data_IF_865522878927
#
_entry.id   IF_865522878927
#
_cell.length_a   1.000
_cell.length_b   1.000
_cell.length_c   1.000
_cell.angle_alpha   90.00
_cell.angle_beta   90.00
_cell.angle_gamma   90.00
#
_symmetry.space_group_name_H-M   'P 1'
#
loop_
_entity.id
_entity.type
_entity.pdbx_description
1 polymer ?
#
# COMPACT_ATOMS: atom_id res chain seq x y z
N UNK A 1 -23.80 -15.16 3.30
CA UNK A 1 -22.74 -16.20 3.09
C UNK A 1 -22.09 -14.93 2.83
N UNK A 2 -22.05 -14.54 1.55
CA UNK A 2 -20.83 -13.51 0.71
C UNK A 2 -20.24 -12.42 1.65
N UNK A 3 -21.11 -11.61 2.19
CA UNK A 3 -20.92 -10.61 3.13
C UNK A 3 -19.77 -10.91 4.45
N UNK A 4 -20.33 -12.06 4.94
CA UNK A 4 -19.27 -12.94 5.84
C UNK A 4 -18.16 -13.24 5.62
N UNK A 5 -17.71 -13.04 4.24
CA UNK A 5 -16.56 -13.59 3.19
C UNK A 5 -15.82 -12.22 3.26
N UNK A 6 -16.96 -11.21 2.65
CA UNK A 6 -15.71 -9.87 2.69
C UNK A 6 -15.39 -9.53 4.53
N UNK A 7 -16.70 -9.77 5.66
CA UNK A 7 -16.17 -9.32 6.63
C UNK A 7 -14.99 -10.03 7.07
N UNK A 8 -14.69 -11.74 6.67
CA UNK A 8 -13.26 -12.02 6.86
C UNK A 8 -12.22 -11.74 6.22
N UNK A 9 -12.12 -11.33 4.73
CA UNK A 9 -11.28 -10.37 4.64
C UNK A 9 -10.91 -9.64 4.91
N UNK A 10 -11.38 -8.36 5.50
CA UNK A 10 -11.49 -7.52 6.14
C UNK A 10 -10.57 -7.53 7.60
N UNK A 11 -10.74 -8.81 8.28
CA UNK A 11 -10.29 -9.28 9.35
C UNK A 11 -8.85 -9.80 9.18
N UNK A 12 -8.26 -10.24 7.88
CA UNK A 12 -7.27 -10.84 7.55
C UNK A 12 -6.45 -9.48 7.10
N UNK A 13 -7.20 -8.31 6.38
CA UNK A 13 -6.13 -7.41 6.19
C UNK A 13 -5.91 -6.80 7.22
N UNK A 14 -6.71 -6.40 8.20
CA UNK A 14 -6.70 -5.83 9.90
C UNK A 14 -5.37 -6.61 10.46
N UNK A 15 -5.24 -7.80 9.75
CA UNK A 15 -4.33 -8.74 11.03
C UNK A 15 -2.59 -8.06 10.09
N UNK A 16 -2.99 -8.44 8.44
CA UNK A 16 -1.84 -7.70 8.27
C UNK A 16 -1.25 -7.13 8.66
N UNK A 17 -2.06 -5.37 8.46
CA UNK A 17 -1.24 -4.07 8.63
C UNK A 17 -1.09 -3.75 10.38
N UNK A 18 -1.81 -5.05 10.99
CA UNK A 18 -1.53 -4.72 12.29
C UNK A 18 0.30 -5.51 12.75
N UNK A 19 0.52 -6.14 12.01
CA UNK A 19 2.14 -6.83 11.91
C UNK A 19 2.72 -5.93 11.07
N UNK A 20 2.45 -5.38 9.95
CA UNK A 20 3.58 -4.11 9.63
C UNK A 20 3.84 -3.09 11.11
N UNK A 21 2.54 -2.32 11.86
CA UNK A 21 3.00 -1.42 12.80
C UNK A 21 3.53 -2.09 14.17
N UNK A 22 3.73 -3.58 14.30
CA UNK A 22 4.09 -3.84 15.67
C UNK A 22 5.93 -3.18 15.45
N UNK A 23 6.52 -3.50 14.82
CA UNK A 23 7.98 -3.35 14.66
C UNK A 23 8.21 -1.81 15.08
N UNK A 24 7.40 -0.99 14.43
CA UNK A 24 7.82 0.31 14.34
C UNK A 24 7.11 0.88 15.86
N UNK A 25 6.49 0.42 16.44
CA UNK A 25 5.86 1.06 17.91
C UNK A 25 6.93 0.21 18.75
N UNK A 26 7.33 -1.19 18.07
CA UNK A 26 8.42 -1.72 19.64
C UNK A 26 9.91 -1.11 18.66
N UNK A 27 10.36 -0.63 18.15
CA UNK A 27 11.24 -0.58 17.68
C UNK A 27 12.17 -0.07 18.89
N UNK A 28 11.94 0.79 19.89
CA UNK A 28 12.22 1.78 20.91
C UNK A 28 13.00 0.23 21.76
N UNK A 29 12.10 -0.26 22.14
CA UNK A 29 12.77 -1.59 23.06
C UNK A 29 13.76 -2.79 22.33
N UNK A 30 13.41 -3.27 21.03
CA UNK A 30 14.03 -4.08 20.39
C UNK A 30 15.37 -3.73 19.78
N UNK A 31 15.29 -2.19 19.60
CA UNK A 31 16.60 -1.46 19.08
C UNK A 31 17.76 -1.28 20.47
N UNK A 32 17.36 -1.31 22.04
CA UNK A 32 17.78 -1.53 22.48
C UNK A 32 18.42 -2.96 22.98
N UNK A 33 17.26 -3.44 22.99
CA UNK A 33 17.49 -4.80 23.79
C UNK A 33 18.41 -6.00 22.65
N UNK A 34 18.27 -5.69 21.12
CA UNK A 34 19.24 -5.92 19.95
C UNK A 34 20.78 -5.38 19.78
N UNK A 35 20.81 -3.85 20.33
CA UNK A 35 21.70 -3.59 20.40
C UNK A 35 21.70 -2.97 18.69
N UNK A 36 20.67 -2.85 17.98
CA UNK A 36 20.68 -2.70 16.34
C UNK A 36 20.41 -1.28 16.41
N UNK A 37 21.40 -0.09 15.41
CA UNK A 37 21.75 0.93 15.09
C UNK A 37 20.75 1.47 14.18
N UNK A 38 20.28 2.91 14.00
CA UNK A 38 19.87 3.26 12.89
C UNK A 38 19.86 2.69 11.82
N UNK A 39 20.58 2.40 11.13
CA UNK A 39 21.76 2.06 9.74
C UNK A 39 20.77 0.25 10.07
N UNK A 40 21.12 -0.20 11.01
CA UNK A 40 20.62 -1.84 11.03
C UNK A 40 18.51 -1.44 10.85
N UNK A 41 18.25 -0.68 11.58
CA UNK A 41 17.09 -1.05 11.81
C UNK A 41 16.34 -0.46 10.66
N UNK A 42 16.91 0.35 9.66
CA UNK A 42 16.61 0.85 8.20
C UNK A 42 16.56 -0.16 7.34
N UNK A 43 17.90 -1.14 7.53
CA UNK A 43 18.20 -2.13 7.14
C UNK A 43 17.06 -3.34 6.90
N UNK A 44 16.65 -3.32 8.14
CA UNK A 44 15.77 -5.00 8.79
C UNK A 44 14.06 -4.08 7.83
N UNK A 45 13.90 -2.70 8.11
CA UNK A 45 12.70 -2.14 6.91
C UNK A 45 12.80 -2.99 5.53
N UNK A 46 13.62 -2.17 5.06
CA UNK A 46 14.61 -2.55 3.59
C UNK A 46 13.99 -4.03 3.07
N UNK A 47 14.82 -5.02 4.08
CA UNK A 47 14.31 -6.37 3.46
C UNK A 47 13.04 -7.29 3.43
N UNK A 48 12.01 -6.29 4.80
CA UNK A 48 11.01 -6.57 4.55
C UNK A 48 9.95 -5.76 2.99
N UNK A 49 10.35 -4.56 2.75
CA UNK A 49 10.10 -4.01 1.53
C UNK A 49 10.69 -4.60 0.07
N UNK A 50 12.15 -4.94 0.04
CA UNK A 50 11.95 -5.41 -1.23
C UNK A 50 11.84 -7.11 -1.04
N UNK A 51 11.45 -7.93 0.00
CA UNK A 51 11.08 -9.21 -0.37
C UNK A 51 9.36 -9.00 -0.60
N UNK A 52 8.65 -8.51 -0.03
CA UNK A 52 7.16 -7.89 -0.34
C UNK A 52 7.01 -7.63 -1.97
N UNK A 53 7.89 -6.25 -2.32
CA UNK A 53 7.72 -6.37 -3.55
C UNK A 53 7.90 -7.59 -5.02
N UNK A 54 8.92 -8.41 -4.92
CA UNK A 54 9.17 -9.36 -5.10
C UNK A 54 8.02 -10.45 -5.33
N UNK A 55 7.62 -10.70 -3.58
CA UNK A 55 6.09 -11.45 -3.35
C UNK A 55 4.90 -10.91 -4.50
N UNK A 56 5.48 -9.59 -4.14
CA UNK A 56 3.65 -9.30 -5.27
C UNK A 56 3.58 -9.73 -6.65
N UNK A 57 5.36 -9.88 -7.50
CA UNK A 57 5.16 -10.10 -8.71
C UNK A 57 5.29 -11.86 -9.02
N UNK A 58 5.23 -12.97 -7.93
CA UNK A 58 5.33 -14.13 -7.82
C UNK A 58 3.43 -14.48 -7.65
N UNK A 59 3.18 -13.99 -6.64
CA UNK A 59 1.73 -14.18 -5.89
C UNK A 59 0.90 -14.55 -6.58
N UNK A 60 0.74 -13.93 -7.56
CA UNK A 60 -0.46 -14.25 -8.34
C UNK A 60 -0.13 -15.26 -9.19
N UNK A 61 0.81 -16.09 -9.82
CA UNK A 61 1.12 -17.58 -10.00
C UNK A 61 0.49 -18.08 -9.07
N UNK A 62 1.01 -17.84 -7.81
CA UNK A 62 0.55 -18.97 -6.78
C UNK A 62 -0.96 -19.25 -6.42
N UNK A 63 -1.57 -18.12 -6.67
CA UNK A 63 -3.22 -17.68 -6.86
C UNK A 63 -3.66 -18.41 -7.54
N UNK A 64 -2.89 -18.30 -8.80
CA UNK A 64 -3.37 -19.30 -10.24
C UNK A 64 -3.49 -20.59 -10.28
N UNK A 65 -2.64 -21.16 -9.86
CA UNK A 65 -2.26 -22.35 -9.47
C UNK A 65 -3.06 -23.12 -8.12
N UNK A 66 -3.13 -22.43 -6.77
CA UNK A 66 -3.80 -22.98 -5.87
C UNK A 66 -5.39 -22.60 -5.48
N UNK A 67 -5.99 -21.92 -6.38
CA UNK A 67 -6.72 -21.34 -5.76
C UNK A 67 -6.77 -20.50 -4.48
N UNK A 68 -7.73 -19.36 -4.50
CA UNK A 68 -7.59 -18.33 -3.44
C UNK A 68 -8.14 -19.20 -2.08
N UNK A 69 -8.56 -20.57 -2.08
CA UNK A 69 -9.19 -21.18 -0.74
C UNK A 69 -7.57 -21.33 0.23
N UNK A 70 -6.78 -22.37 -0.86
CA UNK A 70 -5.01 -22.44 -0.43
C UNK A 70 -4.63 -21.73 -0.74
N UNK A 71 -4.10 -21.02 -1.35
CA UNK A 71 -3.33 -19.62 -1.39
C UNK A 71 -3.29 -18.72 -0.41
N UNK A 72 -4.76 -17.98 0.70
CA UNK A 72 -4.92 -17.45 1.30
C UNK A 72 -4.33 -18.11 2.67
N UNK A 73 -4.52 -19.44 3.48
CA UNK A 73 -4.12 -20.09 3.78
C UNK A 73 -2.57 -20.27 4.12
N UNK A 74 -2.12 -20.45 3.14
CA UNK A 74 -0.56 -20.90 2.92
C UNK A 74 -0.01 -19.47 2.75
N UNK A 75 -0.35 -18.27 2.14
CA UNK A 75 0.23 -16.90 2.73
C UNK A 75 -0.19 -16.53 4.06
N UNK A 76 -1.01 -16.85 4.70
CA UNK A 76 -1.17 -15.97 6.09
C UNK A 76 -0.71 -16.46 6.97
N UNK A 77 -0.69 -18.45 6.88
CA UNK A 77 0.52 -19.12 7.74
C UNK A 77 1.43 -19.07 7.56
N UNK A 78 2.18 -18.36 6.74
CA UNK A 78 3.75 -18.23 6.33
C UNK A 78 3.95 -16.64 7.15
N UNK A 79 3.00 -15.84 6.82
CA UNK A 79 3.38 -14.33 7.33
C UNK A 79 3.24 -14.41 8.86
N UNK A 80 2.52 -15.11 8.90
CA UNK A 80 1.89 -15.17 10.70
C UNK A 80 2.95 -16.51 11.94
N UNK A 81 3.68 -17.05 10.85
CA UNK A 81 4.53 -17.92 11.38
C UNK A 81 5.64 -16.81 11.33
N UNK A 82 6.18 -16.26 10.50
CA UNK A 82 7.23 -15.64 10.49
C UNK A 82 7.07 -13.86 11.51
N UNK A 83 6.01 -13.56 11.54
CA UNK A 83 5.69 -12.82 12.63
C UNK A 83 6.10 -12.98 14.22
N UNK A 84 5.54 -14.78 14.33
CA UNK A 84 5.93 -15.34 15.79
C UNK A 84 7.08 -15.62 15.95
N UNK A 85 7.86 -15.86 14.90
CA UNK A 85 9.08 -15.90 15.07
C UNK A 85 9.87 -15.11 15.06
N UNK A 86 9.38 -13.74 15.14
CA UNK A 86 10.39 -12.70 15.54
C UNK A 86 10.23 -13.12 17.34
N UNK A 87 9.70 -12.65 17.79
CA UNK A 87 9.93 -13.19 19.33
C UNK A 87 11.38 -13.94 19.97
N UNK A 88 11.78 -14.94 19.09
CA UNK A 88 12.87 -15.65 19.07
C UNK A 88 13.91 -14.88 18.56
N UNK A 89 13.50 -13.99 17.85
CA UNK A 89 15.29 -12.72 17.58
C UNK A 89 16.06 -12.84 18.96
N UNK A 90 17.62 -12.46 18.64
CA UNK A 90 18.18 -12.36 19.07
C UNK A 90 19.56 -11.41 18.46
N UNK A 91 18.73 -10.95 17.41
CA UNK A 91 20.40 -10.54 16.63
C UNK A 91 19.84 -9.28 15.56
N UNK A 92 20.14 -8.74 15.01
CA UNK A 92 19.73 -7.95 14.19
C UNK A 92 19.21 -8.30 12.96
N UNK A 93 20.41 -9.71 12.34
CA UNK A 93 20.09 -10.60 11.40
C UNK A 93 18.82 -11.48 11.62
N UNK A 94 18.95 -12.11 12.80
CA UNK A 94 17.67 -12.57 12.92
C UNK A 94 15.90 -12.16 12.69
N UNK A 95 16.70 -10.54 12.89
CA UNK A 95 15.10 -10.10 13.00
C UNK A 95 14.86 -9.56 11.51
N UNK A 96 16.03 -9.36 11.13
CA UNK A 96 16.00 -9.12 9.24
C UNK A 96 15.43 -10.26 8.63
N UNK A 97 15.98 -11.43 8.88
CA UNK A 97 15.61 -12.75 8.01
C UNK A 97 13.87 -12.54 8.56
N UNK A 98 13.62 -12.72 9.62
CA UNK A 98 11.85 -13.12 10.15
C UNK A 98 11.00 -11.69 9.22
N UNK A 99 11.52 -10.31 9.12
CA UNK A 99 11.34 -9.09 8.41
C UNK A 99 11.13 -9.55 7.07
N UNK A 100 11.98 -10.48 6.52
CA UNK A 100 11.87 -10.70 5.05
C UNK A 100 10.59 -11.50 4.77
N UNK A 101 10.68 -12.89 5.71
CA UNK A 101 9.89 -13.91 5.57
C UNK A 101 8.42 -13.45 5.45
N UNK A 102 8.23 -12.21 6.87
CA UNK A 102 6.75 -11.80 6.91
C UNK A 102 6.58 -10.61 5.27
N UNK A 103 7.80 -10.05 5.36
CA UNK A 103 7.36 -9.26 3.82
C UNK A 103 6.87 -10.26 2.83
N UNK A 104 7.90 -11.41 2.30
CA UNK A 104 7.43 -12.06 1.12
C UNK A 104 5.84 -13.31 1.50
N UNK A 105 5.68 -13.57 2.53
CA UNK A 105 4.26 -13.77 2.76
C UNK A 105 2.88 -13.02 2.60
N UNK A 106 2.95 -11.95 3.53
CA UNK A 106 2.14 -10.57 3.49
C UNK A 106 1.23 -9.86 1.91
N UNK A 107 2.34 -10.38 1.06
CA UNK A 107 1.47 -9.61 -0.60
C UNK A 107 0.75 -10.35 -0.90
N UNK A 108 0.69 -11.76 -0.24
CA UNK A 108 -0.76 -12.68 -0.43
C UNK A 108 -1.68 -12.03 -0.10
N UNK A 109 -2.40 -11.52 0.42
CA UNK A 109 -3.36 -10.69 0.64
C UNK A 109 -4.04 -9.25 -0.03
N UNK A 110 -3.31 -9.21 -0.84
CA UNK A 110 -3.55 -8.25 -1.23
C UNK A 110 -3.67 -9.13 -2.97
N UNK A 111 -3.45 -10.42 -3.16
CA UNK A 111 -3.68 -10.82 -4.34
C UNK A 111 -4.76 -11.61 -4.55
N UNK A 112 -5.19 -12.25 -3.62
CA UNK A 112 -6.47 -13.17 -3.06
C UNK A 112 -7.53 -12.25 -3.19
N UNK A 113 -7.48 -11.54 -1.57
CA UNK A 113 -8.57 -10.21 -1.91
C UNK A 113 -9.16 -10.21 -3.21
N UNK A 114 -9.16 -9.70 -4.20
CA UNK A 114 -9.59 -9.18 -5.56
C UNK A 114 -10.35 -10.36 -6.13
N UNK A 115 -9.33 -11.15 -6.47
CA UNK A 115 -10.26 -13.03 -6.77
C UNK A 115 -11.01 -13.04 -6.27
N UNK A 116 -11.10 -13.34 -4.62
CA UNK A 116 -12.23 -14.02 -4.24
C UNK A 116 -13.71 -12.70 -4.08
N UNK A 117 -13.15 -11.28 -4.20
CA UNK A 117 -14.48 -10.34 -4.23
C UNK A 117 -14.96 -11.06 -5.95
N UNK A 118 -13.91 -10.74 -6.93
CA UNK A 118 -14.46 -11.08 -8.13
C UNK A 118 -15.39 -12.32 -8.29
N UNK A 119 -14.94 -13.08 -7.54
CA UNK A 119 -15.50 -14.33 -7.34
C UNK A 119 -16.83 -14.93 -6.71
N UNK A 120 -17.03 -14.18 -5.68
CA UNK A 120 -18.29 -13.21 -4.95
C UNK A 120 -19.66 -12.60 -4.69
N UNK A 121 -19.17 -11.89 -5.21
CA UNK A 121 -19.68 -10.48 -5.48
C UNK A 121 -20.12 -9.98 -6.85
N UNK A 122 -21.09 -9.40 -7.37
CA UNK A 122 -21.32 -9.08 -8.71
C UNK A 122 -20.66 -7.74 -9.26
N UNK A 123 -20.39 -7.48 -10.21
CA UNK A 123 -19.55 -6.19 -10.72
C UNK A 123 -20.16 -4.70 -9.99
N UNK A 124 -21.26 -4.77 -10.21
CA UNK A 124 -21.88 -3.50 -8.72
C UNK A 124 -21.46 -3.17 -7.36
N UNK A 125 -20.73 -4.87 -7.21
CA UNK A 125 -20.89 -4.95 -5.59
C UNK A 125 -19.22 -4.88 -5.34
N UNK A 126 -18.48 -4.93 -6.61
CA UNK A 126 -16.77 -5.05 -6.08
C UNK A 126 -16.22 -3.75 -5.56
N UNK A 127 -16.75 -2.60 -5.85
CA UNK A 127 -16.30 -1.11 -5.44
C UNK A 127 -16.26 -1.41 -3.91
N UNK A 128 -17.58 -1.61 -3.27
CA UNK A 128 -17.77 -1.76 -1.77
C UNK A 128 -17.20 -2.90 -1.01
N UNK A 129 -16.77 -4.10 -2.03
CA UNK A 129 -16.28 -5.36 -0.99
C UNK A 129 -14.83 -5.07 -1.27
N UNK A 130 -13.89 -4.52 -2.04
CA UNK A 130 -12.46 -4.01 -2.20
C UNK A 130 -12.23 -2.85 -1.03
N UNK A 131 -13.47 -1.57 -0.81
CA UNK A 131 -13.68 -0.53 -0.10
C UNK A 131 -13.07 -1.35 1.42
N UNK A 132 -14.18 -2.08 1.41
CA UNK A 132 -14.03 -2.98 3.14
C UNK A 132 -12.95 -3.65 3.10
N UNK A 133 -12.09 -4.50 2.40
CA UNK A 133 -10.75 -4.95 2.53
C UNK A 133 -9.87 -3.82 2.78
N UNK A 134 -10.08 -2.38 1.92
CA UNK A 134 -8.92 -1.17 2.31
C UNK A 134 -8.85 -1.09 3.66
N UNK A 135 -10.54 -1.13 4.20
CA UNK A 135 -10.29 -0.51 5.88
C UNK A 135 -10.12 -1.48 6.79
N UNK A 136 -10.19 -2.96 6.23
CA UNK A 136 -9.44 -3.66 7.37
C UNK A 136 -8.16 -3.62 7.50
N UNK A 137 -7.50 -3.20 6.87
CA UNK A 137 -5.77 -2.31 6.77
C UNK A 137 -5.55 -1.35 7.72
N UNK A 138 -6.35 -0.20 7.12
CA UNK A 138 -6.75 1.16 7.98
C UNK A 138 -6.66 1.11 9.45
N UNK A 139 -7.97 -0.17 9.59
CA UNK A 139 -8.49 -0.43 10.96
C UNK A 139 -7.19 -0.98 11.71
N UNK A 140 -6.53 -2.16 11.52
CA UNK A 140 -5.34 -2.76 11.45
C UNK A 140 -4.64 -1.74 11.79
N UNK A 141 -3.81 -0.48 11.18
CA UNK A 141 -3.03 0.03 11.75
C UNK A 141 -3.63 1.17 13.02
N UNK A 142 -4.76 1.44 12.81
CA UNK A 142 -5.66 2.22 14.26
C UNK A 142 -5.36 1.56 15.09
N UNK A 143 -5.89 0.18 15.27
CA UNK A 143 -5.88 -0.81 16.22
C UNK A 143 -4.73 -0.95 17.09
N UNK A 144 -3.44 -1.37 16.01
CA UNK A 144 -2.05 -1.91 16.08
C UNK A 144 -1.68 -1.36 17.83
N UNK A 145 -1.11 0.19 17.55
CA UNK A 145 -0.47 0.98 18.50
C UNK A 145 -0.92 0.40 19.91
N UNK A 146 -2.44 0.47 19.96
CA UNK A 146 -3.27 0.47 21.57
C UNK A 146 -2.84 -1.40 22.05
N UNK A 147 -3.16 -2.04 20.84
CA UNK A 147 -3.14 -3.93 21.39
C UNK A 147 -1.62 -4.00 21.48
N UNK A 148 -0.88 -3.64 20.72
CA UNK A 148 0.64 -4.30 20.96
C UNK A 148 1.05 -3.78 22.33
N UNK A 149 1.10 -2.40 22.66
CA UNK A 149 1.61 -1.73 23.68
C UNK A 149 0.75 -2.72 25.18
N UNK A 150 -0.45 -2.68 25.25
CA UNK A 150 -0.95 -3.33 26.10
C UNK A 150 -0.74 -4.87 26.30
N UNK A 151 -0.41 -5.27 25.38
CA UNK A 151 0.68 -7.06 25.17
C UNK A 151 1.99 -6.92 25.80
N UNK A 152 2.74 -5.67 25.04
CA UNK A 152 4.27 -5.66 25.11
C UNK A 152 4.55 -5.83 26.58
N UNK A 153 3.46 -4.72 27.35
CA UNK A 153 3.48 -4.10 28.51
C UNK A 153 3.18 -4.69 29.83
N UNK A 154 2.86 -5.92 29.36
CA UNK A 154 2.99 -6.74 30.30
C UNK A 154 3.59 -8.36 30.10
N UNK A 155 3.85 -8.49 28.91
CA UNK A 155 4.43 -9.65 28.64
C UNK A 155 5.48 -9.83 27.78
N UNK A 156 6.17 -8.35 27.73
CA UNK A 156 7.25 -8.42 26.59
C UNK A 156 7.22 -8.28 25.42
N UNK A 157 7.87 -7.44 24.98
CA UNK A 157 7.59 -7.58 23.13
C UNK A 157 6.60 -8.58 22.50
N UNK A 158 8.20 -9.68 22.76
CA UNK A 158 7.99 -11.37 22.04
C UNK A 158 6.52 -11.77 21.96
N UNK A 159 5.72 -11.51 23.13
CA UNK A 159 4.70 -12.23 22.99
C UNK A 159 3.66 -11.29 22.60
N UNK A 160 3.93 -10.15 22.27
CA UNK A 160 3.19 -9.19 21.00
C UNK A 160 3.48 -10.01 19.97
N UNK A 161 4.49 -10.31 19.31
CA UNK A 161 4.42 -11.02 18.17
C UNK A 161 3.68 -12.42 17.75
N UNK A 162 4.18 -12.91 19.24
CA UNK A 162 3.10 -14.48 19.09
C UNK A 162 2.00 -14.10 19.72
N UNK A 163 1.14 -13.54 19.91
CA UNK A 163 -0.18 -12.94 19.87
C UNK A 163 -0.58 -12.40 18.39
N UNK A 164 -0.22 -11.83 17.56
CA UNK A 164 -0.50 -11.53 16.42
C UNK A 164 -0.78 -12.62 15.48
N UNK A 165 0.53 -13.49 15.55
CA UNK A 165 0.82 -14.70 14.94
C UNK A 165 -0.45 -15.23 15.38
N UNK A 166 -0.47 -16.14 16.26
CA UNK A 166 -1.43 -16.79 16.36
C UNK A 166 -3.18 -15.80 16.32
N UNK A 167 -2.91 -14.91 16.46
CA UNK A 167 -4.30 -14.92 15.73
C UNK A 167 -4.57 -14.61 13.99
N UNK A 168 -3.31 -14.30 13.65
CA UNK A 168 -3.29 -15.13 12.34
C UNK A 168 -3.48 -16.64 11.67
N UNK A 169 -3.03 -17.60 12.45
CA UNK A 169 -3.28 -18.75 12.75
C UNK A 169 -4.59 -19.14 12.90
N UNK A 170 -5.37 -18.78 13.79
CA UNK A 170 -6.83 -18.31 13.84
C UNK A 170 -7.48 -18.47 12.75
N UNK A 171 -7.56 -16.83 12.28
CA UNK A 171 -7.88 -16.87 10.69
C UNK A 171 -7.78 -17.68 9.81
N UNK A 172 -6.83 -18.44 9.69
CA UNK A 172 -6.29 -19.83 8.68
C UNK A 172 -7.33 -20.90 9.08
N UNK A 173 -7.33 -21.22 10.52
CA UNK A 173 -8.66 -22.31 10.93
C UNK A 173 -10.07 -21.93 10.60
N UNK A 174 -10.52 -20.63 11.03
CA UNK A 174 -11.66 -19.84 10.69
C UNK A 174 -11.74 -20.18 8.94
N UNK A 175 -10.99 -19.77 8.30
CA UNK A 175 -11.04 -20.00 6.72
C UNK A 175 -11.40 -21.30 6.17
N UNK A 176 -9.91 -22.02 6.64
CA UNK A 176 -10.23 -23.70 6.27
C UNK A 176 -11.51 -24.09 6.36
N UNK A 177 -11.87 -23.72 7.68
CA UNK A 177 -13.31 -24.39 8.07
C UNK A 177 -14.79 -23.77 7.09
N UNK A 178 -14.49 -22.60 7.21
CA UNK A 178 -16.08 -21.72 6.32
C UNK A 178 -15.71 -21.49 5.08
N UNK A 179 -14.86 -21.96 4.68
CA UNK A 179 -14.53 -20.91 3.03
C UNK A 179 -14.18 -22.28 2.36
N UNK A 180 -15.54 -22.50 1.60
CA UNK A 180 -15.38 -23.71 0.87
C UNK A 180 -14.93 -23.56 -0.69
N UNK A 181 -15.02 -22.32 -1.28
CA UNK A 181 -14.66 -22.16 -2.58
C UNK A 181 -15.88 -22.33 -3.53
N UNK A 182 -16.76 -23.59 -3.46
CA UNK A 182 -18.53 -23.15 -4.53
C UNK A 182 -19.21 -22.51 -3.95
N UNK A 183 -18.95 -21.91 -4.92
CA UNK A 183 -20.20 -21.10 -5.54
C UNK A 183 -21.23 -21.60 -6.59
N UNK A 184 -22.87 -21.62 -6.09
CA UNK A 184 -23.48 -22.63 -7.43
C UNK A 184 -23.40 -22.01 -8.65
N UNK A 185 -22.76 -23.05 -9.19
CA UNK A 185 -22.68 -23.11 -11.26
C UNK A 185 -23.69 -22.08 -11.48
N UNK A 186 -23.12 -21.01 -12.49
CA UNK A 186 -23.99 -20.15 -13.01
C UNK A 186 -24.52 -18.43 -12.54
N UNK A 187 -23.58 -18.80 -11.08
CA UNK A 187 -24.53 -17.11 -10.76
C UNK A 187 -23.39 -16.03 -10.95
N UNK A 188 -22.58 -16.04 -11.31
CA UNK A 188 -21.87 -14.98 -11.97
C UNK A 188 -20.51 -15.48 -13.09
N UNK A 189 -20.50 -14.68 -14.08
CA UNK A 189 -19.82 -15.04 -15.46
C UNK A 189 -18.10 -14.96 -14.51
N UNK A 190 -17.62 -16.14 -14.84
CA UNK A 190 -16.34 -15.61 -14.25
C UNK A 190 -15.84 -14.23 -15.61
N UNK A 191 -15.24 -13.87 -15.24
CA UNK A 191 -14.45 -12.86 -16.10
C UNK A 191 -13.27 -13.04 -16.69
N UNK A 192 -13.45 -13.54 -18.06
CA UNK A 192 -12.59 -14.26 -18.89
C UNK A 192 -11.57 -14.38 -18.68
N UNK A 193 -10.99 -15.66 -17.61
CA UNK A 193 -9.44 -16.18 -17.28
C UNK A 193 -9.62 -17.11 -18.04
N UNK A 194 -9.62 -16.59 -19.53
CA UNK A 194 -8.67 -17.30 -20.47
C UNK A 194 -7.78 -15.73 -21.49
N UNK A 195 -7.38 -15.07 -21.35
CA UNK A 195 -6.55 -13.88 -21.50
C UNK A 195 -4.88 -14.85 -22.08
N UNK A 196 -5.31 -14.95 -23.86
CA UNK A 196 -4.06 -15.44 -24.51
C UNK A 196 -3.03 -15.65 -23.57
N UNK A 197 -2.44 -16.69 -23.09
CA UNK A 197 -0.99 -16.37 -22.19
C UNK A 197 0.02 -16.92 -23.11
N UNK A 198 -0.05 -16.23 -24.42
CA UNK A 198 1.33 -15.97 -24.95
C UNK A 198 2.63 -15.70 -24.37
N UNK A 199 3.56 -15.88 -24.43
CA UNK A 199 4.79 -14.55 -24.16
C UNK A 199 5.10 -13.44 -25.13
N UNK A 200 4.46 -13.55 -26.26
CA UNK A 200 4.36 -12.55 -26.92
C UNK A 200 3.41 -11.62 -26.52
N UNK A 201 1.87 -12.01 -26.42
CA UNK A 201 1.03 -11.01 -25.77
C UNK A 201 1.23 -10.69 -24.53
N UNK A 202 2.06 -10.66 -23.54
CA UNK A 202 2.78 -10.58 -22.44
C UNK A 202 3.53 -9.57 -22.82
N UNK A 203 4.73 -9.70 -23.85
CA UNK A 203 6.00 -8.67 -23.96
C UNK A 203 5.61 -7.77 -24.98
N UNK A 204 4.49 -7.81 -25.63
CA UNK A 204 3.85 -6.36 -26.43
C UNK A 204 3.14 -5.80 -24.96
N UNK A 205 2.10 -6.56 -24.29
CA UNK A 205 1.63 -5.27 -22.82
C UNK A 205 2.64 -4.66 -22.08
N UNK A 206 3.82 -5.68 -21.99
CA UNK A 206 4.62 -4.52 -20.87
C UNK A 206 5.37 -3.48 -21.81
N UNK A 207 5.71 -3.35 -23.40
CA UNK A 207 6.04 -2.64 -24.12
C UNK A 207 5.02 -1.01 -24.12
N UNK A 208 3.91 -1.78 -24.43
CA UNK A 208 2.74 -0.57 -24.64
C UNK A 208 2.84 0.20 -23.40
N UNK A 209 2.77 -0.23 -21.81
CA UNK A 209 2.85 0.18 -20.70
C UNK A 209 4.35 1.38 -20.68
N UNK A 210 5.26 0.52 -21.04
CA UNK A 210 6.80 1.21 -20.47
C UNK A 210 6.66 2.02 -21.75
N UNK A 211 6.33 2.18 -23.04
CA UNK A 211 5.95 3.25 -23.65
C UNK A 211 5.17 4.61 -23.29
N UNK A 212 4.76 4.75 -22.24
CA UNK A 212 3.89 5.50 -21.76
C UNK A 212 4.11 6.05 -21.07
N UNK A 213 4.58 7.90 -21.24
CA UNK A 213 4.83 9.08 -20.64
C UNK A 213 4.13 9.06 -19.50
N UNK A 214 2.92 9.32 -19.43
CA UNK A 214 1.77 8.98 -18.34
C UNK A 214 2.21 8.15 -16.99
N UNK A 215 2.48 6.80 -17.36
CA UNK A 215 2.40 5.90 -16.63
C UNK A 215 3.94 6.12 -15.91
N UNK A 216 4.97 6.41 -16.49
CA UNK A 216 6.09 7.24 -15.90
C UNK A 216 6.27 8.00 -14.95
N UNK A 217 5.25 9.06 -15.51
CA UNK A 217 4.75 9.70 -14.15
C UNK A 217 4.07 9.94 -13.16
N UNK A 218 3.44 8.86 -13.20
CA UNK A 218 2.30 8.62 -11.84
C UNK A 218 3.57 7.27 -11.09
N UNK A 219 4.18 6.80 -11.73
CA UNK A 219 5.79 6.13 -11.06
C UNK A 219 6.51 6.55 -10.39
N UNK A 220 6.85 7.61 -11.23
CA UNK A 220 7.67 8.29 -10.68
C UNK A 220 6.91 9.63 -9.54
N UNK A 221 6.40 9.57 -9.62
CA UNK A 221 5.24 10.65 -8.45
C UNK A 221 4.92 9.90 -7.18
N UNK A 222 4.80 8.43 -7.60
CA UNK A 222 4.45 8.02 -6.45
C UNK A 222 6.32 7.45 -5.41
N UNK A 223 6.95 7.44 -6.37
CA UNK A 223 8.10 6.81 -5.74
C UNK A 223 8.46 8.17 -5.01
N UNK A 224 8.15 9.58 -5.25
CA UNK A 224 8.82 10.80 -4.41
C UNK A 224 7.66 11.15 -3.23
N UNK A 225 6.20 10.13 -3.42
CA UNK A 225 5.36 10.78 -2.95
C UNK A 225 4.89 9.80 -1.32
N UNK A 226 5.15 8.71 -2.24
CA UNK A 226 4.86 7.46 -1.64
C UNK A 226 5.46 7.14 0.15
N UNK A 227 6.92 7.90 -0.16
CA UNK A 227 7.89 8.13 1.05
C UNK A 227 7.21 8.61 2.31
N UNK A 228 6.60 9.44 2.33
CA UNK A 228 5.80 10.45 3.34
C UNK A 228 4.99 9.30 4.38
N UNK A 229 4.08 8.68 3.34
CA UNK A 229 3.22 7.62 3.94
C UNK A 229 4.08 6.15 5.09
N UNK A 230 5.19 6.11 4.29
CA UNK A 230 6.17 5.09 4.32
C UNK A 230 7.08 5.89 5.64
N UNK A 231 7.62 6.71 5.92
CA UNK A 231 7.79 7.57 7.33
C UNK A 231 6.76 7.51 8.56
N UNK A 232 5.67 7.98 8.29
CA UNK A 232 4.11 7.46 9.17
C UNK A 232 4.25 6.14 10.00
N UNK A 233 4.41 5.39 8.33
CA UNK A 233 4.59 3.75 9.24
C UNK A 233 5.61 3.26 10.13
N UNK A 234 6.71 3.62 9.78
CA UNK A 234 8.27 3.24 9.92
C UNK A 234 8.98 3.80 11.04
N UNK A 235 8.47 5.50 11.01
CA UNK A 235 9.68 6.26 11.78
C UNK A 235 8.75 6.97 12.59
N UNK A 236 7.81 7.30 12.70
CA UNK A 236 6.83 8.23 13.52
C UNK A 236 6.54 8.27 14.79
N UNK A 237 6.15 6.93 14.90
CA UNK A 237 6.26 6.39 16.50
C UNK A 237 7.61 6.59 17.22
N UNK A 238 8.60 6.11 16.66
CA UNK A 238 10.08 5.99 16.92
C UNK A 238 10.45 7.84 17.58
N UNK A 239 10.23 8.86 16.12
CA UNK A 239 10.42 10.19 16.56
C UNK A 239 9.78 10.72 17.74
N UNK A 240 8.05 10.20 17.71
CA UNK A 240 7.35 10.75 19.17
C UNK A 240 8.70 10.11 20.61
N UNK A 241 8.76 8.76 20.16
CA UNK A 241 9.62 8.08 21.81
C UNK A 241 11.13 8.75 22.15
N UNK A 242 12.03 9.54 20.88
CA UNK A 242 13.39 10.18 21.29
C UNK A 242 13.25 11.60 20.81
N UNK A 243 12.44 12.22 20.15
CA UNK A 243 12.52 13.25 20.02
C UNK A 243 11.76 14.22 20.91
N UNK A 244 9.97 13.55 21.08
CA UNK A 244 9.15 14.23 21.96
C UNK A 244 8.98 13.05 23.16
N UNK A 245 10.02 12.27 23.41
CA UNK A 245 10.13 11.64 24.87
C UNK A 245 8.90 10.77 25.23
N UNK A 246 7.76 10.28 24.20
CA UNK A 246 7.00 9.66 24.63
C UNK A 246 7.34 8.37 25.29
N UNK A 247 6.92 7.95 26.08
CA UNK A 247 7.16 6.79 26.69
C UNK A 247 6.50 5.30 25.92
N UNK A 248 7.25 4.35 25.86
CA UNK A 248 6.97 3.13 25.00
C UNK A 248 5.08 2.97 25.26
N UNK A 249 5.24 2.88 26.64
CA UNK A 249 3.47 2.85 26.68
C UNK A 249 2.37 4.39 26.12
N UNK A 250 2.99 5.28 26.20
CA UNK A 250 2.47 6.50 25.30
C UNK A 250 2.35 6.28 23.82
N UNK A 251 3.09 5.56 22.87
CA UNK A 251 3.28 5.21 21.77
C UNK A 251 1.75 4.86 21.36
N UNK A 252 0.72 4.03 22.04
CA UNK A 252 -0.45 4.17 21.77
C UNK A 252 -1.38 5.40 20.82
N UNK A 253 -0.96 6.40 21.44
CA UNK A 253 -1.14 7.99 20.73
C UNK A 253 -0.89 7.96 19.19
N UNK A 254 -0.11 7.23 18.92
CA UNK A 254 -0.18 7.26 17.25
C UNK A 254 -1.56 6.37 16.45
N UNK A 255 -2.15 5.66 17.19
CA UNK A 255 -3.88 5.11 16.93
C UNK A 255 -4.45 6.43 16.45
N UNK A 256 -4.10 7.61 16.71
CA UNK A 256 -5.09 8.94 16.54
C UNK A 256 -4.45 9.42 15.20
N UNK A 257 -3.16 9.11 14.43
CA UNK A 257 -2.71 9.75 13.24
C UNK A 257 -3.05 8.49 12.09
N UNK A 258 -3.11 7.34 12.65
CA UNK A 258 -3.55 6.16 11.44
C UNK A 258 -5.30 6.29 11.26
N UNK A 259 -6.05 6.82 12.33
CA UNK A 259 -7.30 7.06 12.53
C UNK A 259 -7.39 8.37 11.43
N UNK A 260 -6.28 9.38 11.27
CA UNK A 260 -6.91 10.62 10.36
C UNK A 260 -6.56 10.17 9.41
N UNK A 261 -5.50 9.08 8.85
CA UNK A 261 -4.96 8.22 7.85
C UNK A 261 -6.11 7.79 7.31
N UNK A 262 -7.06 7.02 7.96
CA UNK A 262 -8.26 6.76 7.39
C UNK A 262 -9.14 7.31 7.04
N UNK A 263 -9.35 8.41 7.92
CA UNK A 263 -10.50 9.41 7.29
C UNK A 263 -9.86 10.68 6.23
N UNK A 264 -8.63 10.72 5.75
CA UNK A 264 -7.91 11.03 4.40
C UNK A 264 -8.00 10.23 3.07
N UNK A 265 -7.79 8.68 3.34
CA UNK A 265 -8.74 7.99 2.22
C UNK A 265 -9.92 7.84 1.70
N UNK A 266 -10.72 8.24 3.02
CA UNK A 266 -12.45 8.69 2.57
C UNK A 266 -12.30 9.84 1.95
N UNK A 267 -12.05 11.00 2.65
CA UNK A 267 -12.18 12.17 2.34
C UNK A 267 -11.48 12.57 0.80
N UNK A 268 -10.76 12.14 0.59
CA UNK A 268 -9.64 12.24 -0.30
C UNK A 268 -10.25 11.87 -1.88
N UNK A 269 -10.77 10.90 -2.19
CA UNK A 269 -12.19 10.59 -3.06
C UNK A 269 -13.58 11.50 -2.88
N UNK A 270 -13.81 11.69 -1.93
CA UNK A 270 -14.90 12.61 -1.94
C UNK A 270 -14.89 13.86 -1.86
N UNK A 271 -13.61 13.94 -2.18
CA UNK A 271 -13.16 15.73 -2.25
C UNK A 271 -13.05 16.30 -3.58
N UNK A 272 -12.52 15.04 -4.17
CA UNK A 272 -12.25 15.35 -5.78
C UNK A 272 -13.14 15.33 -6.70
N UNK A 273 -14.33 13.90 -5.89
CA UNK A 273 -15.63 13.69 -6.52
C UNK A 273 -16.47 14.79 -7.04
N UNK A 274 -16.56 15.83 -5.90
CA UNK A 274 -17.20 16.99 -5.45
C UNK A 274 -16.68 17.80 -6.46
N UNK A 275 -15.41 17.75 -6.55
CA UNK A 275 -15.16 19.13 -7.82
C UNK A 275 -15.18 18.90 -9.04
N UNK A 276 -15.41 17.06 -9.41
CA UNK A 276 -15.59 16.96 -10.88
C UNK A 276 -16.60 17.53 -11.86
N UNK A 277 -17.99 17.82 -11.27
CA UNK A 277 -18.72 18.71 -12.26
C UNK A 277 -18.50 20.06 -11.86
N UNK A 278 -17.77 20.42 -11.54
CA UNK A 278 -17.32 22.16 -11.00
C UNK A 278 -16.14 22.14 -11.93
N UNK A 279 -15.36 21.05 -12.05
CA UNK A 279 -14.40 21.69 -12.99
C UNK A 279 -14.24 20.82 -14.49
N UNK A 280 -15.42 20.33 -14.60
CA UNK A 280 -16.10 19.75 -15.72
C UNK A 280 -14.80 18.65 -16.79
N UNK A 281 -14.10 18.60 -15.63
CA UNK A 281 -12.92 17.14 -16.02
C UNK A 281 -12.37 16.65 -14.66
N UNK A 282 -12.27 14.95 -14.86
CA UNK A 282 -11.60 14.32 -13.39
C UNK A 282 -10.44 14.25 -13.61
N UNK A 283 -9.56 14.50 -14.39
CA UNK A 283 -7.90 14.85 -14.28
C UNK A 283 -7.73 16.25 -13.78
N UNK A 284 -8.54 17.51 -13.77
CA UNK A 284 -8.45 18.44 -13.16
C UNK A 284 -8.82 18.97 -11.55
N UNK A 285 -10.42 17.84 -10.84
CA UNK A 285 -10.37 17.37 -9.97
C UNK A 285 -9.25 16.54 -9.06
N UNK A 286 -8.62 15.92 -9.37
CA UNK A 286 -7.77 14.91 -8.86
C UNK A 286 -6.45 15.97 -8.81
N UNK A 287 -6.27 16.69 -9.52
CA UNK A 287 -5.11 17.47 -9.03
C UNK A 287 -5.07 18.57 -8.20
N UNK A 288 -6.47 19.27 -8.73
CA UNK A 288 -6.60 20.55 -7.68
C UNK A 288 -6.66 19.56 -6.09
N UNK A 289 -7.14 18.35 -6.06
CA UNK A 289 -7.70 17.91 -4.96
C UNK A 289 -5.94 17.25 -4.13
N UNK A 290 -5.14 17.12 -5.32
CA UNK A 290 -3.53 16.87 -4.83
C UNK A 290 -3.09 18.73 -4.51
N UNK A 291 -2.95 19.44 -4.83
CA UNK A 291 -2.61 20.42 -4.60
C UNK A 291 -3.17 21.06 -3.32
N UNK A 292 -4.61 20.75 -3.03
CA UNK A 292 -4.70 20.88 -2.02
C UNK A 292 -3.98 20.13 -0.75
N UNK A 293 -3.93 19.30 -1.00
CA UNK A 293 -3.23 18.25 0.03
C UNK A 293 -1.65 18.50 0.17
N UNK A 294 -1.15 19.02 -0.90
CA UNK A 294 0.42 19.36 -0.82
C UNK A 294 0.57 20.83 0.07
N UNK A 295 -0.73 21.62 0.19
CA UNK A 295 -0.39 22.92 1.08
C UNK A 295 -0.56 22.13 2.56
N UNK A 296 -1.37 21.42 2.68
CA UNK A 296 -1.58 20.48 3.75
C UNK A 296 -0.30 19.66 4.27
N UNK A 297 0.17 19.24 3.38
CA UNK A 297 1.42 18.24 4.05
C UNK A 297 3.06 19.59 3.96
N UNK A 298 2.49 20.56 3.59
CA UNK A 298 3.64 21.69 3.53
C UNK A 298 3.58 22.61 5.48
N UNK A 299 2.51 21.92 6.06
CA UNK A 299 2.62 21.84 7.26
C UNK A 299 4.00 21.23 8.10
N UNK A 300 3.84 20.33 7.61
CA UNK A 300 4.97 18.81 8.16
C UNK A 300 6.02 19.12 8.80
N UNK A 301 7.19 20.37 8.38
CA UNK A 301 7.79 21.27 9.08
C UNK A 301 7.88 21.57 10.88
N UNK A 302 6.46 22.22 11.23
CA UNK A 302 6.00 22.32 12.22
C UNK A 302 5.57 21.20 12.93
N UNK A 303 5.57 20.05 12.92
CA UNK A 303 5.42 18.54 13.54
C UNK A 303 6.98 18.96 14.08
N UNK A 304 8.00 19.20 13.88
CA UNK A 304 9.47 19.38 14.30
C UNK A 304 9.64 20.15 15.22
N UNK A 305 8.83 21.46 14.73
CA UNK A 305 9.15 23.26 15.41
C UNK A 305 8.82 23.10 16.63
N UNK A 306 7.41 22.56 17.00
CA UNK A 306 6.37 23.21 17.94
C UNK A 306 6.67 22.08 19.25
N UNK A 307 6.73 23.11 20.52
CA UNK A 307 7.40 22.24 21.51
C UNK A 307 6.02 21.16 22.08
N UNK A 308 4.68 21.62 21.71
CA UNK A 308 3.66 20.55 22.07
C UNK A 308 3.46 19.19 21.78
N UNK A 309 3.59 18.61 22.35
CA UNK A 309 3.03 17.43 21.93
C UNK A 309 1.26 17.02 21.39
N UNK A 310 0.65 17.55 21.97
CA UNK A 310 -0.75 17.74 21.48
C UNK A 310 -0.89 18.26 19.87
N UNK A 311 -0.01 19.31 19.83
CA UNK A 311 0.23 20.04 18.53
C UNK A 311 0.86 19.59 17.73
N UNK A 312 2.07 18.62 17.94
CA UNK A 312 2.70 17.78 17.50
C UNK A 312 2.20 16.66 16.90
N UNK A 313 0.95 16.10 17.79
CA UNK A 313 0.00 14.77 17.11
C UNK A 313 -1.18 15.47 16.04
N UNK A 314 -1.60 16.44 16.40
CA UNK A 314 -2.50 16.94 15.48
C UNK A 314 -1.79 17.30 14.22
N UNK A 315 -0.62 18.18 14.36
CA UNK A 315 0.09 17.94 12.87
C UNK A 315 0.48 17.18 12.21
N UNK A 316 0.78 15.99 12.90
CA UNK A 316 0.86 14.66 12.18
C UNK A 316 0.18 14.10 11.22
N UNK A 317 -1.28 14.09 12.13
CA UNK A 317 -2.45 13.68 12.23
C UNK A 317 -3.08 14.25 10.93
N UNK A 318 -2.53 15.77 10.02
CA UNK A 318 -3.03 16.85 9.59
C UNK A 318 -2.36 15.97 8.24
N UNK A 319 -0.99 15.77 8.44
CA UNK A 319 -0.11 15.69 7.28
C UNK A 319 -0.52 14.06 6.51
N UNK A 320 -0.41 13.59 7.81
CA UNK A 320 -1.06 11.81 7.85
C UNK A 320 -2.17 11.66 6.79
N UNK A 321 -3.37 12.22 7.14
CA UNK A 321 -4.59 12.36 6.29
C UNK A 321 -4.53 13.18 5.05
N UNK A 322 -3.56 14.31 4.98
CA UNK A 322 -3.33 14.90 3.43
C UNK A 322 -2.71 13.94 2.61
N UNK A 323 -1.65 13.06 2.95
CA UNK A 323 -0.76 12.48 2.21
C UNK A 323 -1.53 11.08 1.71
N UNK A 324 -2.46 10.42 2.64
CA UNK A 324 -3.60 9.34 2.16
C UNK A 324 -4.84 9.93 1.30
N UNK A 325 -5.00 10.99 1.39
CA UNK A 325 -5.84 11.69 0.31
C UNK A 325 -5.52 11.70 -1.26
N UNK A 326 -3.82 12.20 -0.89
CA UNK A 326 -3.21 12.57 -2.17
C UNK A 326 -2.94 10.87 -3.01
N UNK A 327 -2.63 9.92 -2.36
CA UNK A 327 -2.48 8.76 -2.36
C UNK A 327 -3.74 7.82 -3.28
N UNK A 328 -4.97 8.61 -2.43
CA UNK A 328 -6.07 7.80 -3.26
C UNK A 328 -6.55 8.92 -4.69
N UNK A 329 -5.85 9.89 -4.49
CA UNK A 329 -6.28 10.33 -6.05
C UNK A 329 -4.99 10.17 -6.87
N UNK A 330 -4.05 9.83 -6.55
CA UNK A 330 -2.97 9.44 -7.37
C UNK A 330 -2.90 8.12 -7.92
N UNK A 331 -3.35 6.87 -7.38
CA UNK A 331 -4.04 5.51 -7.70
C UNK A 331 -5.69 5.94 -8.73
N UNK A 332 -6.69 6.71 -8.48
CA UNK A 332 -7.76 6.93 -8.78
C UNK A 332 -7.10 7.76 -10.68
N UNK A 333 -6.55 8.44 -10.45
CA UNK A 333 -5.73 8.63 -11.85
C UNK A 333 -5.26 7.79 -12.59
N UNK A 334 -4.68 7.01 -11.94
CA UNK A 334 -3.97 5.98 -12.36
C UNK A 334 -5.27 5.13 -13.24
N UNK A 335 -6.28 4.80 -12.56
CA UNK A 335 -7.55 4.22 -13.40
C UNK A 335 -8.23 4.94 -14.12
N UNK A 336 -8.13 6.00 -14.38
CA UNK A 336 -9.14 7.04 -15.23
C UNK A 336 -8.20 7.30 -16.48
N UNK A 337 -6.86 7.16 -16.52
CA UNK A 337 -5.58 7.24 -18.08
C UNK A 337 -5.06 5.85 -18.43
N UNK A 338 -5.32 5.07 -17.71
CA UNK A 338 -4.82 3.12 -18.14
C UNK A 338 -6.28 2.72 -18.23
N UNK A 339 -6.20 1.92 -20.26
CA UNK A 339 -6.67 1.02 -20.42
C UNK A 339 -7.35 0.05 -19.36
N UNK A 340 -8.05 -0.57 -19.05
CA UNK A 340 -8.38 -1.28 -18.13
C UNK A 340 -7.91 -2.89 -18.47
N UNK A 341 -8.04 -3.43 -20.26
CA UNK A 341 -7.00 -4.37 -20.53
C UNK A 341 -5.49 -4.48 -19.93
N UNK A 342 -5.33 -3.31 -19.44
CA UNK A 342 -3.57 -2.96 -18.51
C UNK A 342 -3.75 -2.73 -17.44
N UNK A 343 -4.72 -1.78 -16.97
CA UNK A 343 -5.24 -2.13 -15.26
C UNK A 343 -4.00 -2.39 -14.45
N UNK A 344 -4.14 -3.72 -14.81
CA UNK A 344 -3.52 -4.43 -13.63
C UNK A 344 -1.58 -4.62 -13.68
N UNK A 345 -1.63 -4.59 -14.87
CA UNK A 345 0.11 -4.39 -14.70
C UNK A 345 0.59 -3.14 -14.92
N UNK A 346 0.11 -2.10 -15.24
CA UNK A 346 0.28 -0.80 -15.34
C UNK A 346 0.72 -0.61 -13.55
N UNK A 347 -0.51 -0.59 -12.84
CA UNK A 347 -0.72 -0.46 -11.32
C UNK A 347 0.63 -1.23 -10.48
N UNK A 348 0.68 -2.46 -11.21
CA UNK A 348 1.76 -3.36 -10.35
C UNK A 348 3.42 -2.50 -10.70
N UNK A 349 3.32 -2.02 -12.30
CA UNK A 349 4.52 -1.15 -12.45
C UNK A 349 4.52 0.21 -11.46
N UNK A 350 3.74 0.95 -11.44
CA UNK A 350 3.34 1.96 -10.60
C UNK A 350 3.75 2.15 -9.27
N UNK A 351 3.26 0.28 -8.76
CA UNK A 351 3.27 0.29 -7.61
C UNK A 351 4.71 0.16 -6.76
N UNK A 352 5.72 -0.85 -8.21
CA UNK A 352 7.10 -0.96 -7.61
C UNK A 352 7.47 0.37 -7.13
N UNK A 353 7.29 1.71 -8.07
CA UNK A 353 7.73 2.93 -7.82
C UNK A 353 7.79 3.28 -6.03
N UNK A 354 6.39 2.93 -5.74
CA UNK A 354 5.92 3.37 -4.24
C UNK A 354 7.07 2.21 -3.45
N UNK A 355 7.12 1.96 -3.67
CA UNK A 355 8.16 0.53 -2.67
C UNK A 355 9.66 0.39 -2.71
N UNK A 356 9.79 0.99 -4.08
CA UNK A 356 11.49 1.57 -4.51
C UNK A 356 11.62 2.74 -3.69
N UNK A 357 10.57 3.64 -3.36
CA UNK A 357 10.54 5.11 -2.78
C UNK A 357 11.07 5.30 -1.40
N UNK A 358 9.84 3.76 -0.76
CA UNK A 358 9.88 3.43 0.20
C UNK A 358 11.24 2.89 0.99
N UNK A 359 12.25 2.19 -0.15
CA UNK A 359 13.15 1.66 0.16
C UNK A 359 14.30 2.84 0.06
N UNK A 360 14.40 4.05 -0.71
CA UNK A 360 15.25 5.05 -0.85
C UNK A 360 14.61 6.09 0.46
N UNK A 361 13.79 5.73 0.89
CA UNK A 361 13.27 6.83 2.33
C UNK A 361 14.42 6.17 3.02
N UNK A 362 14.31 4.96 3.75
CA UNK A 362 14.46 4.05 4.70
C UNK A 362 15.93 4.80 5.07
N UNK A 363 16.82 4.46 3.93
CA UNK A 363 18.13 4.79 3.52
C UNK A 363 18.64 6.60 3.73
N UNK A 364 17.65 6.95 3.82
CA UNK A 364 18.08 8.69 3.74
C UNK A 364 17.32 9.13 5.22
N UNK A 365 16.67 8.37 5.90
CA UNK A 365 15.77 9.19 7.30
C UNK A 365 17.29 8.53 8.03
N UNK A 366 17.55 7.03 8.13
CA UNK A 366 18.72 6.48 8.85
C UNK A 366 19.51 7.26 9.02
N UNK A 367 20.21 7.99 7.71
CA UNK A 367 21.11 8.97 7.75
C UNK A 367 21.03 10.21 8.42
N UNK A 368 20.14 11.07 8.06
CA UNK A 368 19.46 12.38 8.39
C UNK A 368 19.33 12.33 10.25
N UNK A 369 18.71 10.80 10.49
CA UNK A 369 18.47 10.98 11.99
C UNK A 369 19.37 10.11 12.66
N UNK A 370 20.48 9.38 11.95
CA UNK A 370 22.11 9.66 12.84
C UNK A 370 23.17 10.28 12.80
N UNK A 371 22.59 11.61 11.94
CA UNK A 371 23.61 12.71 11.68
C UNK A 371 23.12 14.31 12.41
N UNK A 372 21.84 14.13 12.10
CA UNK A 372 21.44 15.77 12.92
C UNK A 372 19.81 15.86 13.18
N UNK A 373 19.22 14.44 13.24
CA UNK A 373 17.69 13.95 13.81
C UNK A 373 16.80 14.26 12.72
N UNK A 374 15.32 14.43 13.26
CA UNK A 374 14.07 14.47 12.35
C UNK A 374 14.01 15.50 11.56
N UNK A 375 14.39 16.54 11.53
CA UNK A 375 14.04 18.31 11.40
C UNK A 375 14.56 18.02 9.94
N UNK A 376 15.27 17.64 9.38
CA UNK A 376 15.69 17.90 8.08
C UNK A 376 14.41 16.69 7.34
N UNK A 377 14.13 15.78 8.42
CA UNK A 377 12.89 14.88 7.32
C UNK A 377 12.02 15.24 7.18
N UNK A 378 11.32 15.89 8.16
CA UNK A 378 10.17 17.20 8.14
C UNK A 378 9.94 18.49 7.31
N UNK A 379 11.10 18.66 6.80
CA UNK A 379 11.68 19.76 6.18
C UNK A 379 11.60 19.22 4.82
N UNK A 380 12.03 18.01 4.14
CA UNK A 380 12.01 17.79 2.81
C UNK A 380 10.99 17.71 2.31
N UNK A 381 9.74 16.95 3.29
CA UNK A 381 8.20 16.74 3.04
C UNK A 381 7.56 17.14 2.20
N UNK A 382 7.27 18.51 2.64
CA UNK A 382 6.74 19.46 1.23
C UNK A 382 7.08 19.88 -0.22
N UNK A 383 8.48 19.32 -0.17
CA UNK A 383 8.92 19.39 -1.73
C UNK A 383 8.47 18.09 -2.40
N UNK A 384 8.28 17.18 -1.64
CA UNK A 384 8.08 16.06 -2.57
C UNK A 384 6.68 16.25 -3.27
N UNK A 385 5.52 16.61 -2.43
CA UNK A 385 4.17 16.20 -3.64
C UNK A 385 4.13 17.32 -4.49
N UNK A 386 4.87 18.34 -4.46
CA UNK A 386 5.20 19.59 -5.02
C UNK A 386 5.94 19.19 -6.65
N UNK A 387 7.32 18.36 -5.95
CA UNK A 387 7.51 17.72 -7.88
C UNK A 387 6.53 16.80 -8.09
N UNK A 388 6.05 15.63 -7.18
CA UNK A 388 5.18 14.85 -7.67
C UNK A 388 3.93 15.34 -9.01
N UNK A 389 3.16 16.55 -8.30
CA UNK A 389 2.07 17.63 -9.03
C UNK A 389 3.05 17.90 -10.35
N UNK A 390 4.14 18.63 -10.43
CA UNK A 390 4.79 18.92 -11.93
C UNK A 390 4.84 17.86 -12.59
N UNK A 391 5.63 16.94 -12.29
CA UNK A 391 5.77 15.21 -12.64
C UNK A 391 3.77 14.77 -13.68
N UNK A 392 3.31 14.80 -12.76
CA UNK A 392 1.57 14.44 -13.03
C UNK A 392 0.89 15.42 -13.97
N UNK A 393 1.20 16.87 -13.74
CA UNK A 393 0.60 17.83 -14.88
C UNK A 393 1.24 17.74 -16.18
N UNK A 394 2.73 17.48 -16.01
CA UNK A 394 3.24 17.56 -16.97
C UNK A 394 3.21 16.31 -17.67
N UNK A 395 2.87 15.10 -17.21
CA UNK A 395 2.68 13.44 -17.76
C UNK A 395 0.91 13.11 -18.55
N UNK A 396 0.16 14.50 -17.64
CA UNK A 396 -0.94 14.02 -18.18
C UNK A 396 -1.64 14.95 -19.42
N UNK A 397 -0.36 16.35 -20.12
CA UNK A 397 -0.62 16.32 -21.13
C UNK A 397 -0.33 15.08 -22.04
N UNK A 398 -0.04 13.95 -21.65
CA UNK A 398 0.10 13.64 -22.81
C UNK A 398 -0.62 12.57 -23.69
N UNK A 399 -1.42 12.13 -22.94
CA UNK A 399 -2.73 11.17 -22.28
C UNK A 399 -2.21 9.78 -22.49
N UNK A 400 -2.91 8.78 -22.68
CA UNK A 400 -2.41 7.51 -22.70
C UNK A 400 -2.35 7.74 -24.63
N UNK A 401 -1.43 7.50 -25.58
CA UNK A 401 -1.02 7.48 -26.47
C UNK A 401 -1.11 6.04 -26.96
N UNK A 402 -2.37 5.74 -28.09
CA UNK A 402 -3.11 4.46 -28.47
C UNK A 402 -1.85 4.69 -29.71
N UNK A 403 -0.72 3.95 -29.63
CA UNK A 403 0.10 3.36 -30.88
C UNK A 403 -1.00 3.51 -32.32
N UNK A 404 -0.46 4.31 -33.81
CA UNK A 404 -1.66 4.60 -34.68
C UNK A 404 -0.93 3.00 -35.70
N UNK A 405 -1.09 2.16 -35.46
CA UNK A 405 -0.87 0.67 -36.54
C UNK A 405 -2.19 -0.09 -36.55
N UNK A 406 -3.38 0.66 -37.11
CA UNK A 406 -4.31 -0.53 -37.84
C UNK A 406 -5.34 0.49 -38.94
N UNK A 407 -5.41 1.53 -38.44
CA UNK A 407 -6.59 2.61 -39.25
C UNK A 407 -5.79 2.51 -40.94
N UNK A 408 -4.84 2.06 -41.43
CA UNK A 408 -3.89 2.52 -42.87
C UNK A 408 -4.10 1.02 -43.63
N UNK A 409 -4.27 -0.39 -43.32
CA UNK A 409 -4.63 -1.36 -43.79
C UNK A 409 -5.94 -1.89 -44.43
N UNK A 410 -6.95 -0.33 -43.98
CA UNK A 410 -8.15 -0.60 -45.16
C UNK A 410 -8.66 0.43 -46.09
N UNK A 411 -7.95 0.77 -46.72
CA UNK A 411 -7.61 1.85 -47.73
C UNK A 411 -6.49 1.89 -48.88
N UNK A 412 -6.70 0.51 -49.21
CA UNK A 412 -6.00 0.02 -50.84
C UNK A 412 -7.15 -0.95 -51.39
N UNK A 413 -7.95 -0.49 -52.05
CA UNK A 413 -8.08 -1.06 -53.45
C UNK A 413 -8.92 0.16 -53.99
N UNK A 414 -8.38 0.56 -55.55
CA UNK A 414 -9.36 1.48 -55.90
C UNK A 414 -10.63 0.66 -57.23
N UNK A 415 -11.78 0.92 -56.90
CA UNK A 415 -12.50 0.26 -57.94
C UNK A 415 -12.12 0.82 -59.32
N UNK A 416 -11.05 -0.16 -60.22
CA UNK A 416 -10.86 0.20 -61.55
C UNK A 416 -12.06 -1.05 -62.29
N UNK A 417 -12.66 -0.23 -62.98
CA UNK A 417 -13.68 -1.02 -64.09
C UNK A 417 -13.87 -2.36 -64.04
N UNK A 418 -15.04 -2.74 -64.15
CA UNK A 418 -15.56 -3.72 -64.76
C UNK A 418 -16.87 -3.09 -65.83
N UNK A 419 -16.90 -3.25 -66.69
CA UNK A 419 -17.97 -2.62 -67.97
C UNK A 419 -18.29 -3.87 -68.80
N UNK A 420 -19.38 -5.12 -68.39
CA UNK A 420 -19.90 -5.76 -69.44
C UNK A 420 -21.61 -6.06 -68.94
#
# INVERSE_FOLDING_TARGET
MRWAIAGFLVLVAANNYADRQMLSILAPTIQRDLHVSEAGYAGILNWFLIAYSVSYLLSGRVVDWLGERRSLAIFVTFWSLANAATAIARTAGQLAVCRFALGFGEAGGWTVGPKVIGRWFSAKEHGVASALLSLGGSVGSTVAPIAVILLAGRYGWGAAFIAAGLAGLGLVAIWLAFYRGRVEEGSFPAADAAADRSNEAEWRRWTAILSQPVVWSIMLARLLTDPIWYFAQFWLPKYLFTVRNVSQGGLGLVAVVFLAADIGFILGGVASDRLVPRLRSTRRARLVTMLGCAVLLALAPLIALTPSLLVSLALASTVTLAQTAWMTNTNAYAIDVVPQDRLGTAVGFIGMGSAAGGVLMNFVVARLVSAQGYDLCFLIMPLLPLLGLALLWRGGRHGWRSRPREARASRVLPKEEVNR
#
